data_IF_528738709265
#
_entry.id   IF_528738709265
#
_cell.length_a   1.000
_cell.length_b   1.000
_cell.length_c   1.000
_cell.angle_alpha   90.00
_cell.angle_beta   90.00
_cell.angle_gamma   90.00
#
_symmetry.space_group_name_H-M   'P 1'
#
loop_
_entity.id
_entity.type
_entity.pdbx_description
1 polymer ?
#
# COMPACT_ATOMS: atom_id res chain seq x y z
N UNK A 1 -31.52 39.16 24.07
CA UNK A 1 -30.08 39.96 23.68
C UNK A 1 -29.24 39.02 24.35
N UNK A 2 -28.36 39.24 23.10
CA UNK A 2 -26.92 38.31 22.99
C UNK A 2 -25.91 38.91 23.79
N UNK A 3 -25.14 38.95 23.99
CA UNK A 3 -24.50 39.02 25.45
C UNK A 3 -22.20 38.95 24.72
N UNK A 4 -21.25 39.23 24.92
CA UNK A 4 -20.15 39.42 24.78
C UNK A 4 -19.67 38.90 22.94
N UNK A 5 -20.51 39.56 22.21
CA UNK A 5 -20.30 39.20 20.85
C UNK A 5 -19.18 40.09 20.34
N UNK A 6 -18.65 40.70 19.52
CA UNK A 6 -17.41 41.35 18.94
C UNK A 6 -17.89 41.38 16.85
N UNK A 7 -18.49 42.41 16.77
CA UNK A 7 -18.99 42.73 15.21
C UNK A 7 -17.94 43.74 14.88
N UNK A 8 -17.15 43.67 13.83
CA UNK A 8 -16.83 44.83 13.15
C UNK A 8 -16.68 44.38 11.33
N UNK A 9 -17.49 45.40 10.79
CA UNK A 9 -17.62 45.58 9.10
C UNK A 9 -18.89 45.75 8.90
N UNK A 10 -19.46 46.17 7.62
CA UNK A 10 -20.60 46.53 7.06
C UNK A 10 -21.55 45.27 7.40
N UNK A 11 -22.53 44.83 8.36
CA UNK A 11 -23.53 44.08 8.68
C UNK A 11 -23.12 42.34 9.26
N UNK A 12 -21.87 42.62 9.89
CA UNK A 12 -21.28 42.22 10.54
C UNK A 12 -22.65 41.71 11.60
N UNK A 13 -22.52 40.24 12.13
CA UNK A 13 -23.91 39.87 12.87
C UNK A 13 -25.08 40.80 13.01
N UNK A 14 -25.98 41.37 11.81
CA UNK A 14 -26.76 42.07 11.82
C UNK A 14 -27.84 41.53 12.12
N UNK A 15 -27.95 40.12 11.60
CA UNK A 15 -29.14 39.65 11.86
C UNK A 15 -29.55 38.69 14.02
N UNK A 16 -28.17 39.29 14.07
CA UNK A 16 -28.14 38.43 15.63
C UNK A 16 -29.38 39.25 16.96
N UNK A 17 -30.03 37.99 17.29
CA UNK A 17 -31.17 38.04 18.33
C UNK A 17 -30.91 38.13 19.17
N UNK A 18 -30.09 36.76 20.03
CA UNK A 18 -29.85 36.13 21.33
C UNK A 18 -29.05 35.45 21.18
N UNK A 19 -27.96 35.20 20.27
CA UNK A 19 -26.91 34.54 19.99
C UNK A 19 -25.79 35.34 21.58
N UNK A 20 -25.22 34.29 21.50
CA UNK A 20 -23.83 34.58 22.61
C UNK A 20 -22.46 34.55 22.04
N UNK A 21 -21.41 35.39 22.52
CA UNK A 21 -19.54 34.45 22.26
C UNK A 21 -19.50 34.67 20.99
N UNK A 22 -20.19 35.54 19.81
CA UNK A 22 -19.63 35.56 18.07
C UNK A 22 -18.90 36.58 18.24
N UNK A 23 -17.68 36.09 17.53
CA UNK A 23 -16.57 37.36 16.40
C UNK A 23 -16.89 37.46 15.12
N UNK A 24 -17.70 38.38 14.65
CA UNK A 24 -17.75 38.34 13.39
C UNK A 24 -16.68 39.82 12.80
N UNK A 25 -15.78 39.56 12.22
CA UNK A 25 -15.05 40.70 11.43
C UNK A 25 -14.91 40.60 9.77
N UNK A 26 -15.26 41.49 9.34
CA UNK A 26 -15.81 41.15 8.04
C UNK A 26 -17.24 42.08 7.32
N UNK A 27 -17.07 42.38 6.27
CA UNK A 27 -18.38 42.34 5.57
C UNK A 27 -19.33 41.35 5.50
N UNK A 28 -20.31 41.45 5.67
CA UNK A 28 -21.51 40.41 5.87
C UNK A 28 -20.84 38.55 6.94
N UNK A 29 -20.01 39.04 7.33
CA UNK A 29 -19.93 38.27 8.25
C UNK A 29 -20.81 37.37 9.54
N UNK A 30 -21.13 36.57 9.61
CA UNK A 30 -22.41 35.89 10.49
C UNK A 30 -23.68 37.00 9.90
N UNK A 31 -23.89 37.33 9.37
CA UNK A 31 -25.11 38.33 8.53
C UNK A 31 -25.98 38.01 9.20
N UNK A 32 -26.97 36.63 8.87
CA UNK A 32 -28.10 36.16 9.44
C UNK A 32 -27.81 35.54 10.55
N UNK A 33 -26.76 35.36 11.63
CA UNK A 33 -26.94 34.77 12.59
C UNK A 33 -28.05 35.26 13.78
N UNK A 34 -28.92 34.02 13.91
CA UNK A 34 -29.84 34.12 14.53
C UNK A 34 -29.48 34.16 16.24
N UNK A 35 -29.33 32.39 16.63
CA UNK A 35 -29.54 32.29 17.97
C UNK A 35 -27.97 31.37 18.28
N UNK A 36 -27.17 31.16 16.92
CA UNK A 36 -26.27 30.22 16.82
C UNK A 36 -25.42 31.39 17.88
N UNK A 37 -24.42 30.72 18.86
CA UNK A 37 -23.37 31.11 19.56
C UNK A 37 -22.11 30.51 19.19
N UNK A 38 -20.96 30.66 20.57
CA UNK A 38 -19.74 30.48 20.00
C UNK A 38 -19.25 30.44 18.53
N UNK A 39 -19.72 31.19 17.51
CA UNK A 39 -19.02 31.12 16.28
C UNK A 39 -17.96 32.36 15.85
N UNK A 40 -16.24 32.17 15.28
CA UNK A 40 -15.77 33.11 14.57
C UNK A 40 -15.97 32.83 13.43
N UNK A 41 -16.07 34.16 13.09
CA UNK A 41 -16.36 34.29 11.68
C UNK A 41 -15.16 35.60 11.04
N UNK A 42 -13.74 35.27 10.53
CA UNK A 42 -13.10 36.25 9.62
C UNK A 42 -12.86 36.45 8.32
N UNK A 43 -13.32 37.42 8.03
CA UNK A 43 -13.22 37.69 6.49
C UNK A 43 -15.04 37.84 5.96
N UNK A 44 -14.65 38.56 4.49
CA UNK A 44 -15.89 39.29 3.94
C UNK A 44 -16.68 37.81 3.90
N UNK A 45 -17.93 37.84 3.83
CA UNK A 45 -19.28 36.68 3.82
C UNK A 45 -18.65 35.09 4.45
N UNK A 46 -18.06 35.54 5.17
CA UNK A 46 -17.50 34.43 6.60
C UNK A 46 -18.41 33.90 7.17
N UNK A 47 -19.10 32.71 6.89
CA UNK A 47 -20.33 32.27 7.65
C UNK A 47 -21.60 33.22 7.31
N UNK A 48 -21.84 33.79 6.51
CA UNK A 48 -23.10 34.27 6.36
C UNK A 48 -24.06 34.25 6.01
N UNK A 49 -24.60 32.74 5.61
CA UNK A 49 -25.89 32.20 5.85
C UNK A 49 -26.11 31.28 7.37
N UNK A 50 -25.23 31.56 8.08
CA UNK A 50 -25.40 30.78 9.53
C UNK A 50 -27.15 31.08 9.63
N UNK A 51 -27.34 29.78 10.67
CA UNK A 51 -28.60 30.68 11.38
C UNK A 51 -28.57 30.17 12.73
N UNK A 52 -28.04 28.45 12.90
CA UNK A 52 -28.71 28.11 14.36
C UNK A 52 -27.44 27.19 14.55
N UNK A 53 -25.96 27.01 13.26
CA UNK A 53 -24.81 26.31 13.59
C UNK A 53 -24.35 27.03 14.91
N UNK A 54 -23.31 25.84 15.75
CA UNK A 54 -22.60 26.43 16.69
C UNK A 54 -21.27 25.75 16.75
N UNK A 55 -20.45 26.31 17.25
CA UNK A 55 -18.88 26.61 17.60
C UNK A 55 -18.23 26.34 16.56
N UNK A 56 -18.31 27.10 15.17
CA UNK A 56 -18.00 27.15 13.72
C UNK A 56 -16.99 27.92 14.28
N UNK A 57 -15.37 27.95 13.31
CA UNK A 57 -14.47 28.98 13.26
C UNK A 57 -14.59 28.69 11.70
N UNK A 58 -14.52 29.64 11.01
CA UNK A 58 -14.35 30.04 9.98
C UNK A 58 -13.30 31.20 9.64
N UNK A 59 -12.35 31.23 9.00
CA UNK A 59 -10.98 32.60 8.34
C UNK A 59 -10.68 32.56 6.58
N UNK A 60 -11.67 33.83 6.20
CA UNK A 60 -11.27 33.75 4.76
C UNK A 60 -12.51 34.14 4.18
N UNK A 61 -12.08 35.17 3.29
CA UNK A 61 -13.41 35.39 2.22
C UNK A 61 -14.20 34.34 1.54
N UNK A 62 -15.69 34.30 1.75
CA UNK A 62 -16.25 33.31 1.61
C UNK A 62 -16.30 31.76 2.23
N UNK A 63 -15.26 31.62 3.37
CA UNK A 63 -15.27 30.45 4.11
C UNK A 63 -16.74 30.41 4.97
N UNK A 64 -17.46 28.96 4.56
CA UNK A 64 -18.71 28.33 5.01
C UNK A 64 -19.74 29.39 4.96
N UNK A 65 -19.35 30.08 3.77
CA UNK A 65 -20.77 31.17 3.23
C UNK A 65 -22.18 30.92 3.44
N UNK A 66 -22.54 29.43 3.09
CA UNK A 66 -23.42 28.71 2.22
C UNK A 66 -23.93 27.86 4.08
N UNK A 67 -23.67 27.74 4.90
CA UNK A 67 -23.35 27.19 6.42
C UNK A 67 -24.58 27.60 6.81
N UNK A 68 -25.66 26.68 7.32
CA UNK A 68 -26.88 26.90 7.80
C UNK A 68 -27.36 26.39 9.15
N UNK A 69 -27.06 25.36 9.52
CA UNK A 69 -27.18 24.67 10.72
C UNK A 69 -26.02 23.99 11.55
N UNK A 70 -24.96 23.39 10.08
CA UNK A 70 -23.76 23.06 10.22
C UNK A 70 -23.08 23.40 11.60
N UNK A 71 -22.74 22.22 12.50
CA UNK A 71 -21.87 22.68 14.12
C UNK A 71 -20.55 22.31 13.89
N UNK A 72 -19.68 22.60 15.20
CA UNK A 72 -18.59 22.12 15.19
C UNK A 72 -17.03 21.88 13.80
N UNK A 73 -17.45 22.74 12.78
CA UNK A 73 -16.90 23.07 11.42
C UNK A 73 -15.91 24.15 11.93
N UNK A 74 -14.38 23.43 11.13
CA UNK A 74 -13.10 24.58 11.15
C UNK A 74 -12.87 24.74 9.86
N UNK A 75 -12.80 26.02 9.31
CA UNK A 75 -12.51 26.61 7.89
C UNK A 75 -11.93 27.79 7.71
N UNK A 76 -10.92 27.23 7.06
CA UNK A 76 -9.61 28.28 7.27
C UNK A 76 -9.34 28.55 5.65
N UNK A 77 -9.25 29.40 4.89
CA UNK A 77 -8.63 29.59 3.78
C UNK A 77 -9.99 30.20 2.75
N UNK A 78 -9.84 30.98 1.34
CA UNK A 78 -11.04 31.17 1.13
C UNK A 78 -11.69 30.36 0.12
N UNK A 79 -12.88 30.31 0.50
CA UNK A 79 -14.06 29.41 -0.31
C UNK A 79 -14.04 27.58 0.76
N UNK A 80 -13.10 27.84 1.56
CA UNK A 80 -12.99 26.85 2.37
C UNK A 80 -14.30 26.33 2.75
N UNK A 81 -14.97 24.96 2.72
CA UNK A 81 -16.37 24.59 3.08
C UNK A 81 -17.09 25.50 2.26
N UNK A 82 -17.74 26.20 1.40
CA UNK A 82 -18.30 27.71 0.79
C UNK A 82 -19.79 26.60 0.66
N UNK A 83 -19.80 25.69 -0.28
CA UNK A 83 -21.18 24.86 -0.33
C UNK A 83 -21.98 24.31 1.03
N UNK A 84 -20.94 24.35 2.41
CA UNK A 84 -21.46 23.52 3.30
C UNK A 84 -23.45 24.56 3.86
N UNK A 85 -23.79 23.48 3.64
CA UNK A 85 -25.31 23.69 4.92
C UNK A 85 -25.84 22.97 6.20
N UNK A 86 -25.63 21.77 6.06
CA UNK A 86 -25.81 21.35 7.53
C UNK A 86 -24.82 19.69 8.07
N UNK A 87 -23.31 20.03 7.28
CA UNK A 87 -22.25 18.98 7.42
C UNK A 87 -22.01 19.77 8.83
N UNK A 88 -21.37 18.80 9.94
CA UNK A 88 -20.87 18.96 10.75
C UNK A 88 -19.66 18.77 11.17
N UNK A 89 -19.27 18.51 12.26
CA UNK A 89 -17.27 18.15 12.87
C UNK A 89 -16.58 17.91 11.36
N UNK A 90 -16.39 18.70 10.52
CA UNK A 90 -15.53 19.41 9.27
C UNK A 90 -14.31 20.09 9.75
N UNK A 91 -12.97 19.48 9.08
CA UNK A 91 -11.74 20.79 9.21
C UNK A 91 -11.71 20.85 7.76
N UNK A 92 -11.49 21.76 6.82
CA UNK A 92 -11.28 22.36 6.29
C UNK A 92 -10.25 23.39 6.14
N UNK A 93 -8.80 23.05 5.78
CA UNK A 93 -7.57 23.84 6.02
C UNK A 93 -7.18 24.25 4.60
N UNK A 94 -7.12 25.42 3.76
CA UNK A 94 -7.19 25.62 2.82
C UNK A 94 -7.75 26.44 1.71
N UNK A 95 -7.32 26.88 0.65
CA UNK A 95 -8.12 27.06 -0.14
C UNK A 95 -8.83 26.03 -1.48
N UNK A 96 -10.34 26.67 -1.51
CA UNK A 96 -11.41 25.33 -1.43
C UNK A 96 -11.34 24.11 -1.22
N UNK A 97 -11.13 24.32 0.21
CA UNK A 97 -10.50 23.01 1.31
C UNK A 97 -12.34 22.26 1.45
N UNK A 98 -12.83 21.20 1.29
CA UNK A 98 -14.13 20.35 1.03
C UNK A 98 -14.84 21.60 0.22
N UNK A 99 -14.97 22.07 -0.58
CA UNK A 99 -15.65 23.25 -0.95
C UNK A 99 -17.21 22.83 -1.49
N UNK A 100 -17.38 21.55 -1.86
CA UNK A 100 -18.03 21.33 -1.97
C UNK A 100 -19.17 20.08 -1.61
N UNK A 101 -18.57 20.27 -0.24
CA UNK A 101 -19.13 19.27 0.95
C UNK A 101 -20.79 19.85 1.38
N UNK A 102 -21.54 19.47 1.27
CA UNK A 102 -23.07 20.08 1.84
C UNK A 102 -22.95 19.47 2.52
N UNK A 103 -23.77 18.17 2.95
CA UNK A 103 -24.51 17.82 4.35
C UNK A 103 -23.35 16.76 5.13
N UNK A 104 -22.02 16.40 4.08
CA UNK A 104 -21.50 15.39 5.22
C UNK A 104 -20.84 16.19 6.64
N UNK A 105 -20.51 15.11 6.67
CA UNK A 105 -19.85 14.98 8.40
C UNK A 105 -18.03 14.58 8.26
N UNK A 106 -17.49 14.75 9.38
CA UNK A 106 -16.44 14.03 9.70
C UNK A 106 -15.05 14.39 8.70
N UNK A 107 -15.41 14.82 7.89
CA UNK A 107 -14.11 15.04 6.79
C UNK A 107 -13.00 15.86 7.41
N UNK A 108 -11.83 15.59 7.21
CA UNK A 108 -10.58 16.20 7.37
C UNK A 108 -9.83 16.69 6.08
N UNK A 109 -9.45 18.34 5.75
CA UNK A 109 -9.04 18.44 4.26
C UNK A 109 -8.07 19.43 4.90
N UNK A 110 -6.94 19.10 4.70
CA UNK A 110 -5.56 20.20 4.78
C UNK A 110 -4.73 20.53 3.15
N UNK A 111 -5.13 21.26 2.67
CA UNK A 111 -3.90 21.80 1.70
C UNK A 111 -5.14 22.40 0.83
N UNK A 112 -4.96 22.84 -0.18
CA UNK A 112 -5.74 23.89 -0.96
C UNK A 112 -5.91 22.34 -2.28
N UNK A 113 -7.57 22.56 -2.32
CA UNK A 113 -8.19 22.12 -3.12
C UNK A 113 -8.53 20.50 -2.83
N UNK A 114 -7.98 20.04 -1.37
CA UNK A 114 -8.06 18.99 -0.67
C UNK A 114 -9.57 18.70 -1.02
N UNK A 115 -9.87 17.50 -0.84
CA UNK A 115 -11.33 16.69 -0.79
C UNK A 115 -12.26 17.60 -1.57
N UNK A 116 -11.90 18.43 -2.54
CA UNK A 116 -12.95 19.57 -3.14
C UNK A 116 -14.22 19.08 -3.79
N UNK A 117 -14.35 18.17 -4.12
CA UNK A 117 -15.69 17.33 -5.11
C UNK A 117 -15.69 16.18 -4.10
N UNK A 118 -15.40 16.09 -2.57
CA UNK A 118 -16.32 15.07 -2.15
C UNK A 118 -17.95 15.37 -1.26
N UNK A 119 -19.09 14.38 -1.76
CA UNK A 119 -20.10 14.54 -0.90
C UNK A 119 -20.11 13.22 0.33
N UNK A 120 -18.72 12.43 0.17
CA UNK A 120 -18.84 11.08 1.28
C UNK A 120 -17.89 12.10 2.85
N UNK A 121 -18.31 11.08 3.90
CA UNK A 121 -18.13 11.67 5.20
C UNK A 121 -16.95 10.94 5.84
N UNK A 122 -16.15 11.10 6.44
CA UNK A 122 -15.40 10.23 7.66
C UNK A 122 -14.11 10.45 6.91
N UNK A 123 -13.30 11.42 5.53
CA UNK A 123 -12.28 10.97 4.95
C UNK A 123 -11.74 11.77 5.03
N UNK A 124 -10.30 11.24 5.29
CA UNK A 124 -8.93 12.26 5.82
C UNK A 124 -8.36 12.18 4.87
N UNK A 125 -7.46 14.26 4.20
CA UNK A 125 -6.79 14.35 2.88
C UNK A 125 -5.96 15.70 3.43
N UNK A 126 -4.47 15.06 3.10
CA UNK A 126 -3.35 16.12 4.01
C UNK A 126 -2.85 16.23 2.57
N UNK A 127 -2.68 17.20 1.47
CA UNK A 127 -1.63 17.42 0.77
C UNK A 127 -2.72 18.17 -0.41
N UNK A 128 -1.51 19.08 -1.00
CA UNK A 128 -2.76 20.15 -2.59
C UNK A 128 -3.33 19.04 -3.35
N UNK A 129 -4.56 19.42 -3.48
CA UNK A 129 -5.52 18.48 -4.51
C UNK A 129 -5.13 16.99 -3.83
N UNK A 130 -5.01 16.60 -2.55
CA UNK A 130 -5.47 15.48 -1.89
C UNK A 130 -6.63 15.35 -2.22
N UNK A 131 -7.16 14.07 -2.48
CA UNK A 131 -8.84 13.60 -2.83
C UNK A 131 -9.38 14.45 -3.44
N UNK A 132 -8.77 15.35 -4.30
CA UNK A 132 -9.66 16.20 -5.19
C UNK A 132 -10.76 15.39 -6.18
N UNK A 133 -10.59 14.17 -6.78
CA UNK A 133 -11.77 13.62 -7.46
C UNK A 133 -12.56 12.68 -6.79
N UNK A 134 -12.00 12.84 -5.76
CA UNK A 134 -13.48 11.79 -4.76
C UNK A 134 -14.62 12.51 -4.88
N UNK A 135 -15.50 11.67 -4.69
CA UNK A 135 -17.33 12.08 -4.75
C UNK A 135 -18.15 11.51 -4.10
N UNK A 136 -18.53 10.19 -4.13
CA UNK A 136 -19.19 9.74 -2.97
C UNK A 136 -18.39 8.51 -1.92
N UNK A 137 -17.49 8.22 -2.24
CA UNK A 137 -16.20 7.86 -1.67
C UNK A 137 -16.12 8.33 -0.34
N UNK A 138 -16.17 7.17 0.88
CA UNK A 138 -16.18 7.63 2.38
C UNK A 138 -14.96 6.92 3.07
N UNK A 139 -14.66 7.71 4.47
CA UNK A 139 -13.83 6.66 5.03
C UNK A 139 -12.37 6.19 4.58
N UNK A 140 -12.29 7.37 3.59
CA UNK A 140 -10.88 6.92 3.10
C UNK A 140 -9.66 8.11 3.79
N UNK A 141 -8.44 7.73 4.08
CA UNK A 141 -7.16 8.42 4.46
C UNK A 141 -6.16 8.35 2.91
N UNK A 142 -5.85 9.83 2.83
CA UNK A 142 -5.01 10.55 1.74
C UNK A 142 -4.21 11.43 2.46
N UNK A 143 -2.83 10.86 2.21
CA UNK A 143 -1.50 11.58 2.60
C UNK A 143 -1.11 12.05 0.92
N UNK A 144 -0.65 13.25 0.91
CA UNK A 144 -0.10 13.58 -0.34
C UNK A 144 -0.43 13.99 -1.50
N UNK A 145 -0.32 14.10 -2.71
CA UNK A 145 -0.72 14.86 -3.91
C UNK A 145 -1.72 13.78 -4.24
N UNK A 146 -2.45 12.74 -3.93
CA UNK A 146 -3.16 12.12 -4.85
C UNK A 146 -4.34 12.36 -4.98
N UNK A 147 -4.83 12.58 -6.09
CA UNK A 147 -5.83 13.04 -6.59
C UNK A 147 -7.33 11.89 -5.76
N UNK A 148 -7.43 10.85 -6.14
CA UNK A 148 -8.29 9.76 -6.03
C UNK A 148 -8.92 8.69 -7.33
N UNK A 149 -8.25 8.93 -8.44
CA UNK A 149 -8.31 8.71 -9.54
C UNK A 149 -7.06 7.95 -10.71
N UNK A 150 -5.77 7.95 -9.92
CA UNK A 150 -4.83 8.20 -10.86
C UNK A 150 -4.00 6.75 -10.72
N UNK A 151 -3.36 6.33 -11.71
CA UNK A 151 -2.35 5.12 -11.67
C UNK A 151 -3.22 3.68 -11.45
N UNK A 152 -3.82 3.66 -12.27
CA UNK A 152 -5.25 2.57 -11.93
C UNK A 152 -5.32 2.41 -10.65
N UNK A 153 -6.06 3.10 -9.73
CA UNK A 153 -6.60 3.54 -8.53
C UNK A 153 -7.76 4.67 -8.33
N UNK A 154 -8.86 3.47 -8.33
CA UNK A 154 -10.04 4.70 -8.68
C UNK A 154 -10.97 4.19 -6.93
N UNK A 155 -10.69 5.65 -6.62
CA UNK A 155 -11.21 5.57 -5.05
C UNK A 155 -12.55 7.01 -5.05
N UNK A 156 -12.98 7.26 -6.31
CA UNK A 156 -14.08 8.35 -6.34
C UNK A 156 -15.14 7.58 -5.94
N UNK A 157 -15.49 6.94 -6.28
CA UNK A 157 -16.98 6.50 -4.76
C UNK A 157 -16.74 4.81 -3.83
N UNK A 158 -15.05 4.93 -3.76
CA UNK A 158 -14.38 4.05 -3.22
C UNK A 158 -14.60 4.26 -2.07
N UNK A 159 -14.41 3.12 -1.29
CA UNK A 159 -14.30 3.53 0.43
C UNK A 159 -13.20 2.71 1.57
N UNK A 160 -12.71 2.85 2.85
CA UNK A 160 -12.31 2.28 3.36
C UNK A 160 -11.09 2.47 3.11
N UNK A 161 -10.47 3.60 2.04
CA UNK A 161 -8.91 3.36 1.71
C UNK A 161 -7.64 3.65 2.47
N UNK A 162 -6.82 3.79 2.73
CA UNK A 162 -5.38 3.93 3.14
C UNK A 162 -4.80 4.38 1.98
N UNK A 163 -4.12 5.71 1.81
CA UNK A 163 -2.80 5.80 0.16
C UNK A 163 -2.17 7.20 0.75
N UNK A 164 -1.02 6.39 0.72
CA UNK A 164 0.02 7.32 0.94
C UNK A 164 0.76 7.72 -0.16
N UNK A 165 0.99 8.75 -0.59
CA UNK A 165 1.22 9.63 -2.12
C UNK A 165 2.54 10.33 -1.64
N UNK A 166 3.29 10.39 -2.74
CA UNK A 166 4.51 11.94 -2.98
C UNK A 166 3.38 12.84 -3.31
N UNK A 167 4.48 13.57 -3.47
CA UNK A 167 4.04 15.61 -3.77
C UNK A 167 3.39 15.39 -5.48
N UNK A 168 3.57 14.54 -6.45
CA UNK A 168 3.50 14.39 -7.55
C UNK A 168 2.01 13.36 -7.42
N UNK A 169 1.72 12.90 -6.32
CA UNK A 169 0.21 12.36 -6.53
C UNK A 169 0.04 10.48 -6.89
N UNK A 170 1.77 9.98 -6.90
CA UNK A 170 2.01 8.89 -7.06
C UNK A 170 1.96 7.80 -5.98
N UNK A 171 1.28 7.01 -6.16
CA UNK A 171 0.61 6.19 -4.37
C UNK A 171 2.00 5.45 -4.06
N UNK A 172 2.65 5.59 -2.80
CA UNK A 172 3.65 4.54 -2.27
C UNK A 172 3.56 3.56 -1.74
N UNK A 173 1.61 3.55 -0.77
CA UNK A 173 1.32 2.74 -0.28
C UNK A 173 0.03 2.64 -0.62
N UNK A 174 -0.74 1.69 -0.65
CA UNK A 174 -2.24 1.63 -0.49
C UNK A 174 -2.54 0.65 -0.28
N UNK A 175 -3.68 0.61 0.95
CA UNK A 175 -3.96 -0.67 1.80
C UNK A 175 -5.92 -0.76 1.18
N UNK A 176 -6.57 -1.18 0.54
CA UNK A 176 -7.68 -1.04 0.24
C UNK A 176 -8.76 -1.61 1.32
N UNK A 177 -10.11 -2.08 1.06
CA UNK A 177 -10.78 -1.97 1.97
C UNK A 177 -10.90 -3.40 2.20
N UNK A 178 -10.34 -4.46 2.17
CA UNK A 178 -10.29 -5.70 2.59
C UNK A 178 -8.72 -5.91 3.52
N UNK A 179 -8.47 -4.60 3.68
CA UNK A 179 -6.72 -4.75 4.58
C UNK A 179 -5.71 -5.03 3.47
N UNK A 180 -5.76 -5.25 2.26
CA UNK A 180 -4.81 -5.36 1.45
C UNK A 180 -3.61 -4.32 1.06
N UNK A 181 -2.10 -4.34 1.02
CA UNK A 181 -1.27 -3.29 1.16
C UNK A 181 -1.09 -3.88 -0.51
N UNK A 182 -0.79 -2.65 -0.81
CA UNK A 182 0.24 -2.92 -2.46
C UNK A 182 1.36 -1.54 -2.04
N UNK A 183 2.47 -1.73 -2.43
CA UNK A 183 3.59 -1.10 -2.71
C UNK A 183 3.47 -0.71 -3.71
N UNK A 184 3.65 0.90 -4.55
CA UNK A 184 3.66 1.11 -5.81
C UNK A 184 2.51 1.22 -6.66
N UNK A 185 2.31 1.95 -7.92
CA UNK A 185 1.33 1.65 -9.08
C UNK A 185 2.12 0.53 -9.92
N UNK A 186 1.45 -0.16 -10.78
CA UNK A 186 1.76 -0.73 -11.44
C UNK A 186 2.43 -0.67 -12.62
N UNK A 187 2.93 0.45 -12.88
CA UNK A 187 3.71 1.00 -13.86
C UNK A 187 4.81 1.11 -13.12
N UNK A 188 6.21 -0.53 -13.70
CA UNK A 188 7.14 -0.49 -13.45
C UNK A 188 7.91 0.30 -12.53
N UNK A 189 8.25 0.20 -11.32
CA UNK A 189 9.64 0.29 -11.25
C UNK A 189 10.48 -0.73 -11.35
N UNK A 190 11.40 -0.56 -12.38
CA UNK A 190 12.58 -1.45 -12.37
C UNK A 190 13.29 -1.52 -11.15
N UNK A 191 13.24 -2.61 -9.96
CA UNK A 191 13.88 -2.85 -8.88
C UNK A 191 13.02 -2.32 -7.75
N UNK A 192 11.85 -2.76 -7.69
CA UNK A 192 11.20 -2.49 -6.63
C UNK A 192 11.60 -3.47 -5.58
N UNK A 193 12.10 -2.71 -4.35
CA UNK A 193 12.55 -3.82 -3.16
C UNK A 193 11.20 -3.55 -2.48
N UNK A 194 10.75 -4.76 -1.97
CA UNK A 194 10.00 -4.77 -0.39
C UNK A 194 11.44 -5.48 0.65
N UNK A 195 12.09 -4.48 1.41
CA UNK A 195 12.73 -4.40 2.39
C UNK A 195 12.20 -4.62 3.61
N UNK A 196 12.40 -5.97 4.77
CA UNK A 196 12.41 -5.65 5.46
C UNK A 196 13.55 -6.03 6.58
N UNK A 197 13.93 -4.66 7.61
CA UNK A 197 14.83 -4.57 7.94
C UNK A 197 14.54 -4.84 9.96
N UNK A 198 15.16 -6.14 9.95
CA UNK A 198 14.86 -6.43 11.47
C UNK A 198 16.21 -6.46 12.44
N UNK A 199 16.31 -6.03 13.81
CA UNK A 199 17.42 -6.16 14.78
C UNK A 199 17.69 -7.54 14.37
N UNK A 200 18.78 -8.13 15.10
CA UNK A 200 18.96 -9.42 15.31
C UNK A 200 18.74 -9.58 16.58
N UNK A 201 18.59 -8.78 17.79
CA UNK A 201 18.30 -9.15 18.70
C UNK A 201 16.40 -10.00 18.98
N UNK A 202 15.44 -9.45 18.20
CA UNK A 202 14.07 -10.34 18.02
C UNK A 202 14.04 -11.85 17.70
N UNK A 203 15.39 -12.18 16.78
CA UNK A 203 14.99 -13.93 16.65
C UNK A 203 14.19 -14.04 15.51
N UNK A 204 13.58 -13.03 14.79
CA UNK A 204 12.24 -13.76 13.86
C UNK A 204 12.02 -12.51 12.69
N UNK A 205 12.39 -12.73 11.92
CA UNK A 205 12.45 -11.34 11.07
C UNK A 205 11.22 -11.64 9.92
N UNK A 206 10.51 -12.33 9.24
CA UNK A 206 8.72 -12.14 8.40
C UNK A 206 8.11 -13.21 9.26
N UNK A 207 7.31 -13.31 9.89
CA UNK A 207 6.35 -14.35 9.84
C UNK A 207 4.85 -14.03 8.99
N UNK A 208 4.67 -15.25 8.06
CA UNK A 208 3.66 -15.48 7.17
C UNK A 208 2.66 -16.66 8.35
N UNK A 209 1.87 -16.11 8.53
CA UNK A 209 0.34 -16.96 8.85
C UNK A 209 -0.77 -17.23 8.34
N UNK A 210 -1.46 -18.52 8.71
CA UNK A 210 -2.79 -18.34 8.18
C UNK A 210 -3.34 -19.14 9.68
N UNK A 211 -4.83 -18.10 9.79
CA UNK A 211 -5.50 -18.66 10.95
C UNK A 211 -6.32 -19.38 10.92
N UNK A 212 -6.36 -20.31 9.35
CA UNK A 212 -7.59 -21.18 8.78
C UNK A 212 -7.28 -22.96 9.38
N UNK A 213 -8.39 -23.23 9.76
CA UNK A 213 -8.36 -24.71 11.18
C UNK A 213 -9.07 -25.73 9.74
N UNK A 214 -9.09 -25.68 8.41
CA UNK A 214 -9.94 -26.16 7.76
C UNK A 214 -8.48 -27.51 7.23
N UNK A 215 -7.31 -27.64 7.33
CA UNK A 215 -6.71 -28.02 6.62
C UNK A 215 -6.33 -28.18 5.37
N UNK A 216 -7.12 -27.23 5.21
CA UNK A 216 -6.40 -26.97 3.03
C UNK A 216 -5.45 -26.71 3.09
N UNK A 217 -4.86 -26.46 1.79
CA UNK A 217 -3.77 -26.01 1.51
C UNK A 217 -3.38 -24.74 1.14
N UNK A 218 -2.84 -23.83 1.91
CA UNK A 218 -2.78 -22.25 1.72
C UNK A 218 -1.36 -21.81 1.35
N UNK A 219 -1.41 -20.98 -0.23
CA UNK A 219 0.05 -20.62 -0.32
C UNK A 219 0.21 -19.29 0.20
N UNK A 220 1.87 -19.57 1.25
CA UNK A 220 2.21 -18.42 1.96
C UNK A 220 2.88 -17.48 1.09
N UNK A 221 3.74 -18.03 -0.30
CA UNK A 221 4.49 -17.20 -1.06
C UNK A 221 4.24 -17.58 -1.70
N UNK A 222 3.39 -16.81 -2.94
CA UNK A 222 3.61 -17.05 -4.75
C UNK A 222 4.46 -16.89 -5.54
N UNK A 223 5.29 -17.20 -6.57
CA UNK A 223 6.21 -16.59 -7.38
C UNK A 223 5.44 -16.82 -8.32
N UNK A 224 5.01 -15.61 -9.05
CA UNK A 224 4.34 -15.42 -10.74
C UNK A 224 5.24 -14.89 -11.13
N UNK A 225 5.42 -15.17 -12.42
CA UNK A 225 6.20 -14.66 -13.91
C UNK A 225 4.80 -14.93 -15.36
N UNK A 226 4.96 -13.13 -15.80
CA UNK A 226 3.98 -12.91 -17.11
C UNK A 226 2.75 -13.85 -16.79
N UNK A 227 2.23 -13.38 -15.68
CA UNK A 227 0.62 -13.88 -15.04
C UNK A 227 0.63 -15.26 -14.27
N UNK A 228 1.25 -16.19 -14.76
CA UNK A 228 1.50 -17.89 -14.04
C UNK A 228 2.15 -17.67 -13.30
N UNK A 229 1.63 -19.02 -12.00
CA UNK A 229 2.29 -18.86 -11.22
C UNK A 229 3.47 -20.34 -11.41
N UNK A 230 5.00 -19.95 -11.28
CA UNK A 230 5.96 -20.67 -11.44
C UNK A 230 6.21 -21.36 -9.89
N UNK A 231 5.78 -21.11 -9.16
CA UNK A 231 6.20 -21.56 -7.75
C UNK A 231 5.83 -21.22 -6.58
N UNK A 232 5.26 -21.94 -5.23
CA UNK A 232 4.58 -21.64 -4.37
C UNK A 232 5.57 -21.93 -2.87
N UNK A 233 5.34 -21.31 -1.96
CA UNK A 233 5.66 -22.15 -0.66
C UNK A 233 4.36 -21.97 -0.08
N UNK A 234 3.80 -23.47 0.25
CA UNK A 234 2.73 -23.58 1.07
C UNK A 234 2.66 -24.19 2.29
N UNK A 235 1.58 -24.46 2.95
CA UNK A 235 1.28 -25.35 4.06
C UNK A 235 -0.12 -25.82 4.29
N UNK A 236 0.14 -26.99 4.51
CA UNK A 236 -1.41 -27.88 4.92
C UNK A 236 -1.49 -28.60 6.10
N UNK A 237 -1.99 -28.31 6.86
CA UNK A 237 -2.00 -28.40 8.73
C UNK A 237 -0.64 -28.55 9.14
N UNK A 238 0.39 -29.81 9.49
CA UNK A 238 1.57 -29.77 10.07
C UNK A 238 2.78 -29.76 8.75
N UNK A 239 2.62 -29.55 7.71
CA UNK A 239 3.37 -29.33 6.72
C UNK A 239 3.59 -28.31 5.66
N UNK A 240 4.73 -27.83 5.51
CA UNK A 240 5.31 -26.94 4.05
C UNK A 240 5.62 -27.77 3.64
N UNK A 241 5.38 -27.39 2.36
CA UNK A 241 5.49 -27.68 0.55
C UNK A 241 6.58 -26.39 0.15
N UNK A 242 7.31 -26.91 -0.87
CA UNK A 242 7.88 -25.99 -1.96
C UNK A 242 7.81 -26.76 -3.10
N UNK A 243 6.96 -25.63 -3.82
CA UNK A 243 6.57 -26.23 -5.00
C UNK A 243 6.75 -26.01 -6.77
N UNK A 244 7.49 -26.36 -7.48
CA UNK A 244 7.66 -25.86 -8.67
C UNK A 244 6.73 -26.75 -9.60
N UNK A 245 6.75 -25.20 -10.59
CA UNK A 245 5.19 -25.83 -11.80
C UNK A 245 6.12 -27.14 -12.53
N UNK A 246 5.39 -28.47 -12.58
CA UNK A 246 5.88 -29.69 -13.12
C UNK A 246 4.73 -30.79 -14.02
N UNK A 247 3.09 -29.72 -14.16
CA UNK A 247 2.70 -30.39 -15.14
C UNK A 247 2.92 -30.81 -16.21
N UNK A 248 2.76 -31.93 -16.64
CA UNK A 248 3.10 -32.40 -18.17
C UNK A 248 2.38 -31.59 -19.32
N UNK A 249 1.88 -30.68 -19.21
CA UNK A 249 1.24 -29.62 -20.17
C UNK A 249 2.12 -28.90 -20.67
N UNK A 250 3.24 -28.51 -19.86
CA UNK A 250 3.94 -27.22 -19.93
C UNK A 250 5.58 -28.00 -20.42
N UNK A 251 5.35 -29.39 -20.61
CA UNK A 251 6.72 -30.23 -21.12
C UNK A 251 6.68 -30.72 -22.41
N UNK A 252 7.47 -30.90 -22.75
CA UNK A 252 7.44 -30.96 -24.30
C UNK A 252 9.22 -32.23 -24.55
N UNK A 253 8.92 -33.17 -25.80
CA UNK A 253 10.14 -33.79 -26.20
C UNK A 253 10.68 -34.71 -24.55
N UNK A 254 10.11 -35.47 -24.26
CA UNK A 254 10.60 -35.93 -23.07
C UNK A 254 10.99 -37.35 -23.26
N UNK A 255 12.35 -37.52 -23.24
CA UNK A 255 13.19 -37.99 -23.14
C UNK A 255 13.82 -39.53 -21.34
N UNK A 256 13.05 -41.15 -21.79
CA UNK A 256 13.70 -41.48 -20.78
C UNK A 256 14.96 -42.13 -20.49
N UNK A 257 15.39 -42.44 -21.84
CA UNK A 257 16.73 -42.86 -22.06
C UNK A 257 17.47 -42.56 -21.98
N UNK A 258 18.64 -41.60 -21.84
CA UNK A 258 19.67 -40.88 -21.25
C UNK A 258 20.44 -41.22 -20.18
N UNK A 259 21.63 -41.63 -20.63
CA UNK A 259 22.72 -41.60 -19.67
C UNK A 259 22.74 -41.18 -18.30
N UNK A 260 22.53 -41.56 -17.01
CA UNK A 260 22.30 -40.77 -15.82
C UNK A 260 23.89 -41.43 -15.60
N UNK A 261 23.95 -42.32 -15.20
CA UNK A 261 25.70 -42.67 -14.41
C UNK A 261 26.76 -42.10 -15.04
N UNK A 262 27.18 -42.04 -16.32
CA UNK A 262 28.06 -41.32 -17.12
C UNK A 262 27.93 -40.07 -16.59
N UNK A 263 26.92 -39.34 -16.65
CA UNK A 263 26.90 -37.54 -16.24
C UNK A 263 26.83 -37.60 -14.71
N UNK A 264 26.91 -38.49 -13.77
CA UNK A 264 26.95 -38.77 -12.42
C UNK A 264 28.26 -38.77 -12.41
N UNK A 265 29.05 -39.37 -12.49
CA UNK A 265 30.33 -39.89 -12.61
C UNK A 265 31.14 -38.63 -12.64
N UNK A 266 30.96 -37.25 -13.19
CA UNK A 266 31.75 -36.31 -13.63
C UNK A 266 31.45 -35.40 -12.67
N UNK A 267 30.43 -35.44 -11.55
CA UNK A 267 30.26 -34.69 -10.62
C UNK A 267 31.18 -34.76 -9.09
N UNK A 268 31.65 -33.63 -9.13
CA UNK A 268 32.72 -33.84 -7.60
C UNK A 268 32.16 -33.09 -6.44
N UNK A 269 31.72 -33.76 -5.74
CA UNK A 269 31.28 -33.54 -4.14
C UNK A 269 32.70 -33.31 -3.09
N UNK A 270 32.80 -32.20 -2.98
CA UNK A 270 33.53 -31.41 -2.17
C UNK A 270 33.41 -30.96 -0.61
N UNK A 271 34.47 -31.47 0.28
CA UNK A 271 34.13 -30.67 1.67
C UNK A 271 35.00 -29.05 2.09
N UNK A 272 34.42 -28.37 2.12
CA UNK A 272 35.03 -27.36 2.30
C UNK A 272 34.22 -26.21 4.03
N UNK A 273 34.93 -24.98 4.09
CA UNK A 273 34.38 -24.07 5.08
C UNK A 273 34.38 -22.94 4.32
N UNK A 274 33.28 -22.21 4.56
CA UNK A 274 32.70 -20.76 3.99
C UNK A 274 33.98 -20.10 4.24
N UNK A 275 34.28 -18.98 3.61
CA UNK A 275 35.28 -17.65 4.18
C UNK A 275 34.99 -16.93 5.41
N UNK A 276 33.53 -17.06 5.30
CA UNK A 276 32.98 -16.15 6.79
C UNK A 276 32.34 -16.79 8.02
N UNK A 277 32.95 -18.32 7.55
CA UNK A 277 32.52 -19.17 8.86
C UNK A 277 34.05 -20.08 8.77
N UNK A 278 35.28 -20.22 9.13
CA UNK A 278 36.24 -20.98 8.79
C UNK A 278 36.03 -21.87 9.80
N UNK A 279 35.12 -22.04 10.75
CA UNK A 279 35.22 -23.36 11.99
C UNK A 279 34.23 -24.42 11.47
N UNK A 280 33.16 -23.84 10.57
CA UNK A 280 32.29 -25.37 9.99
C UNK A 280 32.13 -25.61 8.92
N UNK A 281 32.52 -27.12 8.92
CA UNK A 281 32.89 -27.73 7.60
C UNK A 281 31.54 -28.50 7.11
N UNK A 282 31.46 -28.22 5.88
CA UNK A 282 30.20 -28.65 5.04
C UNK A 282 30.57 -29.47 3.94
N UNK A 283 29.60 -30.22 3.51
CA UNK A 283 29.56 -30.94 2.06
C UNK A 283 28.79 -30.37 1.24
N UNK A 284 29.24 -30.48 0.11
CA UNK A 284 28.70 -29.36 -1.19
C UNK A 284 29.54 -29.59 -2.62
N UNK A 285 29.37 -28.76 -3.64
CA UNK A 285 29.42 -28.36 -4.66
C UNK A 285 29.83 -27.44 -4.58
N UNK A 286 30.97 -27.17 -5.85
CA UNK A 286 31.24 -26.20 -6.12
C UNK A 286 30.51 -25.59 -7.92
N UNK A 287 30.00 -24.61 -7.60
CA UNK A 287 29.18 -24.24 -8.55
C UNK A 287 29.45 -24.42 -10.07
N UNK A 288 30.71 -23.86 -10.01
CA UNK A 288 30.98 -23.98 -11.92
C UNK A 288 31.50 -25.13 -11.98
N UNK A 289 31.95 -26.34 -11.07
CA UNK A 289 32.54 -27.23 -11.45
C UNK A 289 31.41 -28.27 -12.36
N UNK A 290 29.93 -28.06 -11.58
CA UNK A 290 28.68 -28.59 -11.77
C UNK A 290 28.23 -27.94 -13.22
N UNK A 291 28.32 -26.36 -13.78
CA UNK A 291 27.86 -25.77 -14.64
C UNK A 291 27.72 -26.51 -15.53
N UNK A 292 28.72 -27.36 -16.20
CA UNK A 292 29.03 -28.11 -17.61
C UNK A 292 28.65 -29.48 -17.67
N UNK A 293 27.83 -29.80 -16.74
CA UNK A 293 27.81 -31.30 -15.77
C UNK A 293 26.11 -31.46 -15.88
N UNK A 294 25.55 -30.51 -14.61
CA UNK A 294 24.26 -30.15 -14.72
C UNK A 294 24.06 -28.79 -14.84
N UNK A 295 23.89 -28.10 -15.72
CA UNK A 295 23.49 -26.41 -16.06
C UNK A 295 22.25 -25.85 -15.52
N UNK A 296 21.14 -26.33 -15.57
CA UNK A 296 20.10 -26.51 -14.80
C UNK A 296 19.84 -26.12 -13.33
N UNK A 297 20.97 -26.80 -12.99
CA UNK A 297 20.94 -26.83 -11.34
C UNK A 297 21.60 -25.31 -10.79
N UNK A 298 22.53 -24.59 -11.47
CA UNK A 298 23.04 -23.51 -11.58
C UNK A 298 22.42 -22.29 -11.82
N UNK A 299 22.38 -21.10 -10.88
CA UNK A 299 21.90 -19.51 -11.02
C UNK A 299 23.25 -18.45 -10.89
N UNK A 300 23.04 -17.81 -11.61
CA UNK A 300 24.74 -16.72 -11.97
C UNK A 300 25.21 -17.70 -12.64
N UNK A 301 26.31 -16.70 -13.30
CA UNK A 301 28.23 -16.83 -14.03
C UNK A 301 28.90 -16.49 -13.21
N UNK A 302 29.87 -17.62 -13.83
CA UNK A 302 31.25 -17.41 -13.27
C UNK A 302 31.68 -16.71 -13.44
N UNK A 303 32.38 -15.68 -12.18
CA UNK A 303 33.32 -14.00 -12.07
C UNK A 303 32.24 -13.16 -12.84
N UNK A 304 31.04 -13.59 -12.54
CA UNK A 304 30.37 -11.78 -12.93
C UNK A 304 30.41 -11.01 -11.94
N UNK A 305 30.62 -9.98 -11.93
CA UNK A 305 30.17 -8.62 -11.23
C UNK A 305 29.26 -7.38 -11.86
N UNK A 306 28.23 -6.94 -10.66
CA UNK A 306 27.59 -6.25 -10.63
C UNK A 306 28.19 -4.65 -11.64
N UNK A 307 26.95 -3.50 -11.81
CA UNK A 307 27.58 -2.50 -12.51
C UNK A 307 28.47 -1.59 -11.82
N UNK A 308 28.62 -1.88 -10.54
CA UNK A 308 29.49 -0.91 -9.45
C UNK A 308 30.42 -2.12 -9.29
N UNK A 309 30.93 -2.86 -10.15
CA UNK A 309 32.10 -4.28 -10.26
C UNK A 309 32.38 -4.99 -8.76
N UNK A 310 30.90 -5.39 -7.70
CA UNK A 310 31.25 -5.94 -6.61
C UNK A 310 30.97 -7.15 -7.41
N UNK A 311 31.45 -8.78 -6.41
CA UNK A 311 31.06 -9.67 -6.87
C UNK A 311 29.55 -10.06 -7.37
N UNK A 312 28.95 -10.41 -8.03
CA UNK A 312 27.76 -11.82 -8.46
C UNK A 312 28.12 -13.28 -7.97
N UNK A 313 27.83 -13.83 -6.82
CA UNK A 313 27.86 -15.03 -6.11
C UNK A 313 27.32 -15.90 -7.30
N UNK A 314 27.70 -17.02 -7.60
CA UNK A 314 26.65 -17.92 -8.45
C UNK A 314 26.22 -19.12 -7.32
N UNK A 315 24.80 -19.56 -7.36
CA UNK A 315 24.57 -20.14 -6.31
C UNK A 315 24.06 -21.93 -7.33
N UNK A 316 24.00 -22.94 -6.30
CA UNK A 316 23.00 -24.39 -6.65
C UNK A 316 21.99 -24.62 -6.42
N UNK A 317 20.74 -24.72 -7.35
CA UNK A 317 19.38 -25.49 -6.55
C UNK A 317 19.66 -27.35 -6.88
N UNK A 318 20.50 -27.51 -5.78
CA UNK A 318 20.53 -28.85 -5.13
C UNK A 318 19.22 -29.74 -5.57
N UNK A 319 17.98 -29.31 -5.91
CA UNK A 319 16.89 -30.07 -6.14
C UNK A 319 16.96 -30.55 -7.46
N UNK A 320 17.56 -30.27 -8.77
CA UNK A 320 18.28 -30.07 -10.08
C UNK A 320 18.58 -31.43 -10.05
N UNK A 321 19.27 -31.91 -9.10
CA UNK A 321 19.92 -33.43 -9.05
C UNK A 321 19.28 -34.66 -8.49
N UNK A 322 18.12 -34.44 -8.04
CA UNK A 322 17.53 -35.43 -7.28
C UNK A 322 16.88 -36.12 -8.25
N UNK A 323 16.67 -35.88 -10.03
CA UNK A 323 16.33 -36.88 -11.25
C UNK A 323 17.62 -37.29 -11.57
N UNK A 324 18.76 -36.80 -11.62
CA UNK A 324 20.06 -37.86 -11.98
C UNK A 324 20.28 -38.89 -11.01
N UNK A 325 20.20 -38.35 -10.15
CA UNK A 325 20.53 -39.42 -9.04
C UNK A 325 19.40 -40.72 -8.97
N UNK A 326 18.65 -40.75 -8.82
CA UNK A 326 16.96 -41.26 -8.85
C UNK A 326 17.43 -42.26 -10.06
N UNK A 327 17.66 -41.52 -11.31
CA UNK A 327 18.03 -42.33 -12.47
C UNK A 327 19.23 -43.27 -12.80
N UNK A 328 20.16 -42.63 -12.27
CA UNK A 328 21.54 -43.48 -11.87
C UNK A 328 21.25 -44.91 -10.76
N UNK A 329 19.99 -44.34 -9.73
CA UNK A 329 20.21 -45.86 -9.24
C UNK A 329 19.13 -46.59 -9.99
N UNK A 330 18.72 -46.24 -10.76
CA UNK A 330 17.69 -47.50 -11.55
C UNK A 330 18.77 -48.43 -12.69
N UNK A 331 19.84 -47.38 -13.00
CA UNK A 331 20.84 -47.63 -13.72
C UNK A 331 21.63 -48.88 -13.25
N UNK A 332 21.98 -48.26 -12.08
CA UNK A 332 22.65 -49.36 -11.43
C UNK A 332 22.10 -50.81 -10.80
N UNK A 333 20.81 -50.52 -10.52
CA UNK A 333 19.83 -51.91 -9.95
C UNK A 333 19.42 -52.67 -11.23
N UNK A 334 19.66 -52.16 -12.32
CA UNK A 334 19.13 -53.00 -13.77
C UNK A 334 20.68 -53.88 -13.74
N UNK A 335 21.79 -52.53 -13.38
CA UNK A 335 23.32 -53.44 -14.11
C UNK A 335 23.67 -54.78 -12.58
N UNK A 336 22.39 -54.49 -11.56
CA UNK A 336 23.01 -55.50 -10.59
C UNK A 336 22.32 -56.82 -10.51
N UNK A 337 20.99 -56.61 -10.62
CA UNK A 337 19.91 -57.77 -11.65
C UNK A 337 20.86 -58.44 -12.75
N UNK A 338 21.35 -58.06 -13.70
CA UNK A 338 22.13 -58.35 -14.90
C UNK A 338 23.16 -59.23 -14.07
N UNK A 339 24.18 -58.82 -12.92
CA UNK A 339 24.64 -59.63 -12.58
C UNK A 339 24.57 -60.97 -11.44
N UNK A 340 23.51 -60.77 -11.18
CA UNK A 340 22.89 -61.91 -10.22
C UNK A 340 22.43 -63.20 -10.90
N UNK A 341 22.07 -62.72 -12.12
CA UNK A 341 21.20 -63.81 -12.98
C UNK A 341 22.46 -64.15 -13.83
N UNK A 342 23.50 -64.27 -13.87
CA UNK A 342 24.91 -64.86 -14.82
C UNK A 342 25.25 -65.69 -13.46
#
# INVERSE_FOLDING_TARGET
TGYDNTACGREALKGNTTASNNTAVGEAALKVNTTASDNTALGAGSQASNTTGNNNISAGTNSMSSNTTGSDNVAVGRSAMSANTTGASNTAVGKSALQTNITSNNNTAVGDNALSSTTGAGNTAVGVGAGTSITSGANNTIIGGFQGNQHSVDLRASSNHVVLSDGDGNPRLIIDNNGKYRTSNAASIAGSHFTHVYDSNDGTGMTLSSTDTSGNTHNQIIFIRNSSTVGTISTTGSNTAYGTSSDYRLKENVDYTWDATSRLKQLKPARFNFIIDPDTTVDGFIAHEVSSIVPEAIIGTKDAVDSDGNPVMQSIDQSKLVPLLVKTIQELEARIATLEAK
#
